data_IF_736231559089
#
_entry.id   IF_736231559089
#
_cell.length_a   1.000
_cell.length_b   1.000
_cell.length_c   1.000
_cell.angle_alpha   90.00
_cell.angle_beta   90.00
_cell.angle_gamma   90.00
#
_symmetry.space_group_name_H-M   'P 1'
#
loop_
_entity.id
_entity.type
_entity.pdbx_description
1 polymer ?
#
# COMPACT_ATOMS: atom_id res chain seq x y z
N UNK A 1 13.96 5.98 28.85
CA UNK A 1 14.61 4.52 28.40
C UNK A 1 13.66 4.59 27.06
N UNK A 2 14.27 3.79 26.29
CA UNK A 2 13.29 3.47 25.21
C UNK A 2 12.75 2.15 25.26
N UNK A 3 11.42 2.62 24.74
CA UNK A 3 10.08 1.12 25.04
C UNK A 3 10.25 0.42 24.05
N UNK A 4 10.97 -0.96 24.20
CA UNK A 4 10.84 -2.25 23.20
C UNK A 4 9.40 -2.79 22.98
N UNK A 5 8.64 -2.34 24.01
CA UNK A 5 7.15 -2.96 23.97
C UNK A 5 6.70 -1.87 22.80
N UNK A 6 7.26 -0.50 22.88
CA UNK A 6 6.44 0.23 21.44
C UNK A 6 6.38 -0.05 20.30
N UNK A 7 7.95 -0.58 19.98
CA UNK A 7 7.96 -1.40 18.57
C UNK A 7 7.11 -2.39 18.21
N UNK A 8 6.97 -3.72 19.20
CA UNK A 8 6.69 -4.69 19.11
C UNK A 8 4.99 -4.37 19.04
N UNK A 9 4.44 -3.16 18.98
CA UNK A 9 2.91 -3.02 18.54
C UNK A 9 2.79 -2.49 17.18
N UNK A 10 3.77 -2.46 16.41
CA UNK A 10 3.54 -2.41 15.02
C UNK A 10 3.33 -3.47 14.52
N UNK A 11 2.09 -3.59 14.23
CA UNK A 11 1.12 -5.10 13.12
C UNK A 11 1.27 -5.03 12.03
N UNK A 12 1.61 -5.64 11.15
CA UNK A 12 1.65 -5.94 10.16
C UNK A 12 0.12 -6.47 9.22
N UNK A 13 -0.51 -7.10 9.68
CA UNK A 13 -1.62 -8.26 9.89
C UNK A 13 -2.27 -7.39 8.91
N UNK A 14 -2.96 -5.73 9.38
CA UNK A 14 -3.53 -5.50 8.67
C UNK A 14 -3.20 -5.35 7.39
N UNK A 15 -2.37 -4.71 7.32
CA UNK A 15 -1.13 -4.36 5.71
C UNK A 15 -1.52 -5.57 4.71
N UNK A 16 -1.05 -7.06 5.34
CA UNK A 16 -1.56 -7.97 5.03
C UNK A 16 -2.96 -8.70 4.67
N UNK A 17 -3.57 -8.23 5.81
CA UNK A 17 -5.06 -8.60 5.12
C UNK A 17 -5.86 -7.79 4.05
N UNK A 18 -5.02 -6.78 3.97
CA UNK A 18 -5.91 -5.49 3.18
C UNK A 18 -5.25 -5.86 1.51
N UNK A 19 -3.60 -6.61 1.45
CA UNK A 19 -3.18 -7.00 0.22
C UNK A 19 -4.11 -8.12 -0.42
N UNK A 20 -4.18 -9.23 0.79
CA UNK A 20 -4.72 -9.95 0.31
C UNK A 20 -6.22 -9.98 -0.31
N UNK A 21 -6.93 -9.05 0.33
CA UNK A 21 -8.11 -8.69 -0.17
C UNK A 21 -8.30 -7.83 -1.29
N UNK A 22 -7.20 -7.11 -1.84
CA UNK A 22 -7.10 -6.65 -3.24
C UNK A 22 -6.85 -7.59 -4.19
N UNK A 23 -5.99 -8.30 -3.63
CA UNK A 23 -5.47 -9.64 -4.82
C UNK A 23 -6.33 -10.53 -5.05
N UNK A 24 -7.45 -10.60 -4.09
CA UNK A 24 -8.97 -11.40 -4.59
C UNK A 24 -9.76 -10.63 -5.52
N UNK A 25 -10.10 -9.20 -5.04
CA UNK A 25 -10.71 -8.92 -5.96
C UNK A 25 -10.37 -8.10 -7.23
N UNK A 26 -8.93 -8.25 -7.73
CA UNK A 26 -8.57 -8.28 -8.66
C UNK A 26 -8.41 -9.43 -9.54
N UNK A 27 -8.54 -10.43 -9.07
CA UNK A 27 -8.65 -11.98 -9.37
C UNK A 27 -10.18 -11.95 -10.22
N UNK A 28 -11.32 -11.25 -9.17
CA UNK A 28 -12.62 -11.70 -9.41
C UNK A 28 -12.99 -10.60 -10.75
N UNK A 29 -12.24 -9.36 -10.67
CA UNK A 29 -11.80 -8.94 -11.83
C UNK A 29 -11.63 -9.20 -13.20
N UNK A 30 -10.48 -10.12 -12.86
CA UNK A 30 -10.06 -10.69 -14.17
C UNK A 30 -11.13 -11.50 -14.63
N UNK A 31 -11.65 -12.83 -14.17
CA UNK A 31 -12.92 -13.41 -14.52
C UNK A 31 -13.85 -12.94 -14.67
N UNK A 32 -14.31 -11.66 -14.43
CA UNK A 32 -15.60 -11.34 -14.58
C UNK A 32 -15.79 -9.82 -15.46
N UNK A 33 -15.00 -10.04 -16.75
CA UNK A 33 -14.69 -9.25 -17.44
C UNK A 33 -16.40 -9.12 -18.49
N UNK A 34 -17.00 -9.91 -18.53
CA UNK A 34 -18.62 -10.32 -19.44
C UNK A 34 -19.21 -9.84 -18.51
N UNK A 35 -19.28 -10.01 -17.19
CA UNK A 35 -20.34 -9.99 -16.18
C UNK A 35 -20.97 -8.53 -16.16
N UNK A 36 -22.47 -8.53 -15.79
CA UNK A 36 -23.61 -7.57 -15.65
C UNK A 36 -22.61 -6.78 -13.89
N UNK A 37 -21.83 -7.37 -13.35
CA UNK A 37 -21.33 -7.12 -11.93
C UNK A 37 -20.22 -6.63 -12.13
N UNK A 38 -19.62 -6.32 -13.42
CA UNK A 38 -18.49 -5.59 -13.64
C UNK A 38 -18.06 -4.46 -12.70
N UNK A 39 -18.90 -3.60 -12.75
CA UNK A 39 -18.80 -2.39 -12.44
C UNK A 39 -18.66 -2.12 -11.41
N UNK A 40 -19.45 -3.18 -10.22
CA UNK A 40 -19.12 -3.21 -8.73
C UNK A 40 -17.89 -4.18 -8.30
N UNK A 41 -17.80 -4.89 -9.33
CA UNK A 41 -15.97 -5.26 -9.35
C UNK A 41 -15.25 -4.37 -9.30
N UNK A 42 -14.98 -3.45 -10.33
CA UNK A 42 -14.14 -1.97 -10.31
C UNK A 42 -14.01 -1.19 -9.46
N UNK A 43 -15.55 -0.78 -8.34
CA UNK A 43 -15.51 -0.01 -7.72
C UNK A 43 -14.68 -1.15 -6.05
N UNK A 44 -14.99 -1.78 -5.94
CA UNK A 44 -14.40 -2.76 -5.12
C UNK A 44 -12.94 -2.64 -4.65
N UNK A 45 -12.61 -2.74 -6.22
CA UNK A 45 -10.77 -2.53 -6.63
C UNK A 45 -10.27 -1.56 -6.41
N UNK A 46 -10.90 -0.30 -6.80
CA UNK A 46 -10.82 0.82 -6.36
C UNK A 46 -10.78 1.19 -5.30
N UNK A 47 -11.27 0.84 -4.00
CA UNK A 47 -11.56 1.04 -3.00
C UNK A 47 -10.52 0.41 -1.96
N UNK A 48 -10.55 -1.18 -2.51
CA UNK A 48 -9.34 -1.86 -1.73
C UNK A 48 -8.24 -1.23 -2.25
N UNK A 49 -7.59 -0.74 -3.03
CA UNK A 49 -6.32 -0.37 -3.46
C UNK A 49 -6.06 1.11 -2.79
N UNK A 50 -7.25 2.06 -2.88
CA UNK A 50 -7.38 3.02 -1.87
C UNK A 50 -6.48 2.69 -0.24
N UNK A 51 -8.03 1.94 -0.02
CA UNK A 51 -7.29 1.25 1.81
C UNK A 51 -5.63 1.28 1.78
N UNK A 52 -5.24 -0.16 1.09
CA UNK A 52 -3.96 -0.64 0.83
C UNK A 52 -2.86 0.54 0.71
N UNK A 53 -3.34 1.05 0.05
CA UNK A 53 -2.40 2.16 -0.47
C UNK A 53 -2.00 3.38 0.92
N UNK A 54 -2.97 3.23 1.31
CA UNK A 54 -3.40 4.52 2.86
C UNK A 54 -2.37 3.81 3.89
N UNK A 55 -2.84 2.34 3.91
CA UNK A 55 -2.62 1.51 4.88
C UNK A 55 -1.09 1.44 5.09
N UNK A 56 -0.75 1.81 3.74
CA UNK A 56 1.33 1.15 3.86
C UNK A 56 1.69 2.28 4.17
N UNK A 57 1.58 3.36 3.33
CA UNK A 57 2.51 4.42 4.07
C UNK A 57 2.21 4.98 5.62
N UNK A 58 0.58 4.49 5.75
CA UNK A 58 1.10 5.28 7.21
C UNK A 58 1.80 3.92 8.29
N UNK A 59 1.89 2.92 7.91
CA UNK A 59 2.24 1.91 8.82
C UNK A 59 4.01 1.83 8.57
N UNK A 60 4.32 2.43 7.09
CA UNK A 60 5.61 2.68 7.21
C UNK A 60 6.17 4.57 8.20
N UNK A 61 5.32 5.33 7.68
CA UNK A 61 5.87 5.96 8.50
C UNK A 61 6.53 5.90 9.95
N UNK A 62 4.83 5.06 10.85
CA UNK A 62 5.09 4.68 12.35
C UNK A 62 6.43 4.02 12.39
N UNK A 63 6.52 3.29 11.32
CA UNK A 63 7.77 2.22 11.59
C UNK A 63 9.00 3.49 11.27
N UNK A 64 8.78 4.53 10.71
CA UNK A 64 10.09 5.33 10.50
C UNK A 64 10.83 6.22 11.76
N UNK A 65 9.59 6.15 12.42
CA UNK A 65 9.70 7.13 13.80
C UNK A 65 10.08 6.42 14.63
N UNK A 66 9.60 5.28 14.59
CA UNK A 66 9.42 3.98 15.92
C UNK A 66 11.39 3.71 15.88
N UNK A 67 11.62 3.21 14.81
CA UNK A 67 12.78 2.50 14.91
C UNK A 67 13.77 2.75 13.66
N UNK A 68 13.63 4.11 13.28
CA UNK A 68 14.87 4.78 12.49
C UNK A 68 14.92 5.83 12.68
N UNK A 69 14.47 6.35 14.12
CA UNK A 69 14.39 7.94 15.10
C UNK A 69 13.93 8.96 13.90
N UNK A 70 13.15 9.04 13.00
CA UNK A 70 12.86 10.30 11.59
C UNK A 70 11.65 10.85 12.54
N UNK A 71 11.73 12.12 12.57
CA UNK A 71 10.90 13.16 12.68
C UNK A 71 9.51 13.03 11.86
N UNK A 72 8.02 13.52 12.64
CA UNK A 72 7.36 13.81 11.90
C UNK A 72 7.64 14.92 10.89
N UNK A 73 8.09 16.25 11.33
CA UNK A 73 8.40 16.74 10.05
C UNK A 73 8.73 16.59 9.04
N UNK A 74 10.07 15.55 8.94
CA UNK A 74 10.93 15.32 7.92
C UNK A 74 10.05 14.14 7.30
N UNK A 75 9.10 13.29 7.41
CA UNK A 75 8.08 12.28 6.75
C UNK A 75 7.23 12.63 5.90
N UNK A 76 7.30 13.46 5.07
CA UNK A 76 6.18 14.32 3.71
C UNK A 76 6.11 12.92 3.12
N UNK A 77 4.99 12.83 2.55
CA UNK A 77 4.87 11.38 1.81
C UNK A 77 5.80 10.88 1.01
N UNK A 78 6.60 11.69 -0.11
CA UNK A 78 7.28 11.93 -0.52
C UNK A 78 8.99 11.38 0.12
N UNK A 79 8.98 11.74 0.80
CA UNK A 79 10.36 11.11 1.53
C UNK A 79 10.03 10.20 2.69
N UNK A 80 8.56 9.40 2.37
CA UNK A 80 8.39 8.34 2.88
C UNK A 80 9.00 7.07 2.50
N UNK A 81 8.51 7.34 0.49
CA UNK A 81 8.52 6.87 -0.31
C UNK A 81 10.04 6.55 -0.11
N UNK A 82 10.85 7.24 0.04
CA UNK A 82 12.21 7.52 -0.63
C UNK A 82 13.02 7.03 0.12
N UNK A 83 12.27 6.88 1.66
CA UNK A 83 13.09 6.09 2.51
C UNK A 83 12.65 4.85 2.71
N UNK A 84 11.47 4.46 2.28
CA UNK A 84 10.99 2.89 1.61
C UNK A 84 12.17 2.63 0.99
N UNK A 85 12.80 3.34 -0.15
CA UNK A 85 13.67 2.65 -0.99
C UNK A 85 14.82 2.51 -0.07
N UNK A 86 14.97 3.65 0.48
CA UNK A 86 16.76 3.77 1.11
C UNK A 86 17.14 2.62 1.87
N UNK A 87 15.72 2.17 2.92
CA UNK A 87 15.46 1.00 4.10
C UNK A 87 15.56 -0.17 3.26
N UNK A 88 15.18 -0.56 1.76
CA UNK A 88 15.50 -1.46 0.71
C UNK A 88 13.81 -2.15 1.32
N UNK A 89 13.05 -1.14 1.78
CA UNK A 89 11.33 -2.05 1.51
C UNK A 89 10.96 -1.57 0.54
N UNK A 90 11.17 -0.93 -0.78
CA UNK A 90 10.30 -0.93 -2.42
C UNK A 90 11.58 -0.94 -3.18
N UNK A 91 12.05 -1.81 -4.07
CA UNK A 91 13.18 -1.21 -5.76
C UNK A 91 12.82 0.50 -5.57
N UNK A 92 11.85 0.45 -6.46
CA UNK A 92 11.71 2.13 -6.90
C UNK A 92 10.37 2.95 -6.01
N UNK A 93 10.87 4.07 -5.06
CA UNK A 93 10.24 4.97 -4.88
C UNK A 93 9.33 5.95 -5.61
N UNK A 94 9.74 5.75 -7.02
CA UNK A 94 8.89 6.55 -7.82
C UNK A 94 7.72 5.49 -8.17
N UNK A 95 7.65 4.39 -8.22
CA UNK A 95 6.39 3.92 -7.99
C UNK A 95 4.95 4.11 -7.34
N UNK A 96 5.80 4.02 -5.82
CA UNK A 96 4.52 4.39 -4.96
C UNK A 96 4.26 5.95 -5.43
N UNK A 97 5.39 6.96 -5.53
CA UNK A 97 4.84 8.34 -6.06
C UNK A 97 3.71 8.02 -6.79
N UNK A 98 4.09 7.03 -8.26
CA UNK A 98 2.77 7.32 -9.11
C UNK A 98 1.72 6.61 -8.62
N UNK A 99 1.58 5.51 -7.68
CA UNK A 99 0.76 4.93 -6.99
C UNK A 99 -0.17 6.06 -6.34
N UNK A 100 0.27 6.69 -5.37
CA UNK A 100 -0.49 7.96 -4.39
C UNK A 100 -1.01 9.19 -5.65
N UNK A 101 -0.73 9.76 -6.79
CA UNK A 101 -0.68 10.59 -7.69
C UNK A 101 -1.99 9.95 -8.01
N UNK A 102 -1.67 8.88 -8.49
CA UNK A 102 -2.88 7.82 -9.37
C UNK A 102 -4.18 7.80 -8.20
N UNK A 103 -4.12 7.37 -7.03
CA UNK A 103 -5.33 7.58 -5.77
C UNK A 103 -5.47 9.09 -6.03
N UNK A 104 -5.31 10.26 -5.89
CA UNK A 104 -5.55 11.14 -5.50
C UNK A 104 -6.10 12.12 -6.72
N UNK A 105 -5.65 11.42 -7.91
CA UNK A 105 -6.46 11.69 -9.27
C UNK A 105 -8.44 11.32 -9.26
N UNK A 106 -7.98 9.88 -8.70
CA UNK A 106 -9.17 9.14 -8.89
C UNK A 106 -10.28 9.86 -7.65
N UNK A 107 -9.72 10.20 -6.34
CA UNK A 107 -10.67 11.04 -5.34
C UNK A 107 -11.47 11.84 -5.11
N UNK A 108 -11.44 12.42 -6.20
CA UNK A 108 -12.09 14.10 -6.56
C UNK A 108 -13.63 13.88 -7.25
N UNK A 109 -13.51 12.94 -8.40
CA UNK A 109 -14.65 12.64 -8.42
C UNK A 109 -14.93 11.34 -9.49
N UNK A 110 -16.04 11.08 -9.29
CA UNK A 110 -16.04 9.22 -10.01
C UNK A 110 -16.56 9.62 -11.40
N UNK A 111 -15.36 8.84 -11.84
CA UNK A 111 -15.36 8.41 -13.55
C UNK A 111 -14.76 7.22 -14.11
N UNK A 112 -15.77 6.69 -14.30
CA UNK A 112 -15.50 5.09 -14.72
C UNK A 112 -13.93 5.01 -15.37
N UNK A 113 -13.27 5.53 -16.34
CA UNK A 113 -12.24 6.18 -17.76
C UNK A 113 -11.13 6.23 -16.64
N UNK A 114 -11.47 6.74 -15.40
CA UNK A 114 -10.19 7.12 -14.27
C UNK A 114 -9.59 5.77 -13.70
N UNK A 115 -11.45 4.76 -13.16
CA UNK A 115 -11.41 3.57 -12.63
C UNK A 115 -10.55 3.04 -12.62
N UNK A 116 -10.88 3.01 -14.60
CA UNK A 116 -10.20 2.22 -15.17
C UNK A 116 -8.69 2.31 -15.35
N UNK A 117 -8.08 3.07 -15.53
CA UNK A 117 -6.54 3.76 -15.31
C UNK A 117 -6.30 3.14 -14.32
N UNK A 118 -7.10 3.23 -13.20
CA UNK A 118 -6.11 3.44 -11.75
C UNK A 118 -6.26 1.05 -11.69
N UNK A 119 -7.25 0.74 -12.22
CA UNK A 119 -7.28 -0.58 -12.34
C UNK A 119 -6.11 -1.07 -12.95
N UNK A 120 -5.53 -0.61 -14.20
CA UNK A 120 -4.45 -1.28 -14.92
C UNK A 120 -3.25 -1.08 -14.13
N UNK A 121 -3.12 0.17 -13.08
CA UNK A 121 -1.34 0.03 -12.39
C UNK A 121 -1.49 -1.55 -10.88
N UNK A 122 -3.34 -1.66 -10.55
CA UNK A 122 -3.08 -2.65 -9.74
C UNK A 122 -2.05 -4.16 -9.46
N UNK A 123 -1.78 -4.66 -10.83
CA UNK A 123 -0.84 -5.44 -10.92
C UNK A 123 0.47 -5.14 -10.07
N UNK A 124 1.28 -3.98 -10.61
CA UNK A 124 2.18 -3.52 -10.35
C UNK A 124 2.46 -2.78 -8.74
N UNK A 125 1.12 -2.76 -8.86
CA UNK A 125 1.42 -2.38 -6.68
C UNK A 125 1.08 -3.75 -6.41
N UNK A 126 0.44 -4.63 -6.59
CA UNK A 126 0.48 -5.93 -6.01
C UNK A 126 1.89 -6.34 -5.68
N UNK A 127 2.60 -6.93 -7.17
CA UNK A 127 4.37 -6.83 -6.80
C UNK A 127 4.88 -6.11 -5.70
N UNK A 128 4.57 -4.64 -5.62
CA UNK A 128 4.95 -3.72 -4.90
C UNK A 128 4.90 -4.38 -3.15
N UNK A 129 3.82 -4.77 -3.64
CA UNK A 129 3.08 -4.97 -1.87
C UNK A 129 3.80 -5.91 -1.51
N UNK A 130 3.60 -6.96 -2.05
CA UNK A 130 4.65 -8.51 -2.15
C UNK A 130 5.96 -8.30 -1.21
N UNK A 131 6.74 -7.27 -2.11
CA UNK A 131 8.28 -6.71 -1.78
C UNK A 131 8.24 -6.15 -0.29
N UNK A 132 7.00 -5.27 -0.54
CA UNK A 132 7.40 -4.62 0.92
C UNK A 132 6.85 -5.52 2.18
N UNK A 133 5.87 -6.87 2.32
CA UNK A 133 5.55 -7.80 2.90
C UNK A 133 6.76 -8.63 3.21
N UNK A 134 7.37 -9.01 2.08
CA UNK A 134 8.50 -9.92 2.34
C UNK A 134 9.53 -9.17 3.23
N UNK A 135 9.98 -8.00 2.53
CA UNK A 135 10.97 -7.36 3.78
C UNK A 135 10.37 -6.62 5.11
N UNK A 136 9.20 -6.29 5.47
CA UNK A 136 8.59 -5.91 6.38
C UNK A 136 9.30 -7.63 7.68
N UNK A 137 8.65 -8.74 7.04
CA UNK A 137 8.37 -10.08 7.98
C UNK A 137 9.73 -10.19 8.30
N UNK A 138 11.04 -9.69 7.11
CA UNK A 138 12.62 -10.46 7.33
C UNK A 138 13.20 -9.28 8.40
N UNK A 139 12.87 -8.00 7.83
CA UNK A 139 13.40 -7.16 9.03
C UNK A 139 12.82 -6.86 9.92
N UNK A 140 11.47 -6.61 10.82
CA UNK A 140 10.60 -5.86 11.22
C UNK A 140 9.76 -6.79 12.38
N UNK A 141 9.14 -8.20 11.91
CA UNK A 141 8.68 -8.85 12.39
C UNK A 141 9.55 -9.87 13.62
N UNK A 142 9.52 -9.49 14.89
CA UNK A 142 10.53 -10.12 15.57
C UNK A 142 10.40 -10.89 16.87
N UNK A 143 8.65 -11.03 17.03
CA UNK A 143 8.03 -11.93 17.49
C UNK A 143 7.77 -13.09 17.57
N UNK A 144 8.50 -13.80 16.49
CA UNK A 144 8.50 -14.80 16.26
C UNK A 144 8.72 -16.30 17.50
#
# INVERSE_FOLDING_TARGET
MYNITAMSEIKFTNLENSYNTLKKCYEDYLQNQNSQFLEYICDACVKRFEYTLETSWKIMKKLFIKKYGKTEEELTINNIFRFMQGYEYTKNWLNWKNYYSTRNNTAHEYNIEKSRELIKIIPDFLSDMEFLLIALKAKDNNED
#
